data_IF_839889610925
#
_entry.id   IF_839889610925
#
_cell.length_a   1.000
_cell.length_b   1.000
_cell.length_c   1.000
_cell.angle_alpha   90.00
_cell.angle_beta   90.00
_cell.angle_gamma   90.00
#
_symmetry.space_group_name_H-M   'P 1'
#
loop_
_entity.id
_entity.type
_entity.pdbx_description
1 polymer ?
#
# COMPACT_ATOMS: atom_id res chain seq x y z
N UNK A 1 0.36 3.41 -49.94
CA UNK A 1 -0.45 3.00 -48.63
C UNK A 1 -0.18 3.18 -47.12
N UNK A 2 -1.44 3.59 -46.73
CA UNK A 2 -1.54 4.27 -45.04
C UNK A 2 -0.58 3.97 -44.29
N UNK A 3 0.25 4.90 -43.91
CA UNK A 3 0.68 5.82 -42.70
C UNK A 3 -0.58 5.20 -41.26
N UNK A 4 0.04 3.75 -40.48
CA UNK A 4 -0.96 4.08 -39.49
C UNK A 4 0.35 3.96 -38.55
N UNK A 5 0.86 5.44 -37.84
CA UNK A 5 1.15 4.78 -36.49
C UNK A 5 1.51 4.16 -35.20
N UNK A 6 2.50 4.35 -35.07
CA UNK A 6 3.09 4.07 -33.25
C UNK A 6 1.91 4.82 -32.37
N UNK A 7 1.44 4.24 -31.29
CA UNK A 7 2.00 4.59 -30.15
C UNK A 7 2.49 3.48 -29.01
N UNK A 8 3.31 3.36 -28.65
CA UNK A 8 3.90 3.88 -27.33
C UNK A 8 2.89 2.55 -26.47
N UNK A 9 3.69 1.78 -26.13
CA UNK A 9 3.78 1.78 -24.26
C UNK A 9 5.35 0.95 -24.30
N UNK A 10 6.41 1.35 -23.86
CA UNK A 10 6.88 0.68 -22.56
C UNK A 10 6.11 0.31 -21.58
N UNK A 11 6.33 -0.12 -20.84
CA UNK A 11 6.75 -0.40 -19.65
C UNK A 11 7.49 -1.47 -19.04
N UNK A 12 8.83 -0.93 -19.02
CA UNK A 12 9.50 -1.74 -17.25
C UNK A 12 8.57 -2.53 -16.49
N UNK A 13 8.31 -4.08 -17.46
CA UNK A 13 8.18 -5.25 -17.19
C UNK A 13 8.63 -5.90 -16.15
N UNK A 14 9.06 -5.52 -14.94
CA UNK A 14 9.23 -6.49 -13.99
C UNK A 14 8.41 -7.32 -14.43
N UNK A 15 9.39 -8.52 -15.04
CA UNK A 15 8.74 -9.57 -15.27
C UNK A 15 8.94 -10.38 -13.64
N UNK A 16 8.03 -10.53 -13.29
CA UNK A 16 8.17 -10.94 -11.69
C UNK A 16 8.38 -12.52 -12.23
N UNK A 17 9.77 -13.17 -12.08
CA UNK A 17 9.97 -14.56 -12.54
C UNK A 17 9.24 -15.50 -12.09
N UNK A 18 7.93 -16.07 -12.94
CA UNK A 18 6.73 -16.90 -12.17
C UNK A 18 7.91 -18.04 -12.06
N UNK A 19 8.03 -18.72 -10.89
CA UNK A 19 8.13 -19.99 -10.27
C UNK A 19 7.56 -20.82 -10.97
N UNK A 20 8.11 -21.67 -12.34
CA UNK A 20 7.51 -22.66 -13.05
C UNK A 20 6.42 -23.59 -12.21
N UNK A 21 4.70 -23.51 -12.04
CA UNK A 21 3.95 -24.15 -11.82
C UNK A 21 3.24 -23.84 -10.55
N UNK A 22 3.57 -22.63 -10.14
CA UNK A 22 2.64 -21.88 -8.79
C UNK A 22 1.94 -20.55 -9.68
N UNK A 23 0.14 -20.95 -9.48
CA UNK A 23 -0.73 -20.33 -9.65
C UNK A 23 -0.68 -18.48 -9.14
N UNK A 24 -0.19 -17.98 -10.37
CA UNK A 24 -0.14 -16.27 -10.36
C UNK A 24 -1.60 -15.51 -9.67
N UNK A 25 -1.36 -14.40 -9.14
CA UNK A 25 -2.72 -14.04 -9.14
C UNK A 25 -2.69 -12.48 -9.12
N UNK A 26 -3.19 -11.78 -10.51
CA UNK A 26 -3.09 -10.37 -11.08
C UNK A 26 -3.98 -9.66 -10.67
N UNK A 27 -3.47 -8.44 -10.24
CA UNK A 27 -4.62 -7.56 -10.06
C UNK A 27 -5.28 -6.76 -11.35
N UNK A 28 -6.62 -7.29 -10.96
CA UNK A 28 -7.10 -6.75 -12.28
C UNK A 28 -6.97 -4.76 -12.57
N UNK A 29 -6.79 -4.13 -12.03
CA UNK A 29 -7.52 -2.51 -11.86
C UNK A 29 -5.46 -2.15 -12.18
N UNK A 30 -4.27 -2.79 -11.76
CA UNK A 30 -2.70 -2.17 -12.27
C UNK A 30 -1.95 -3.29 -12.56
N UNK A 31 -2.34 -4.54 -13.00
CA UNK A 31 -1.85 -5.83 -13.66
C UNK A 31 -0.91 -6.09 -12.75
N UNK A 32 -0.52 -5.59 -11.71
CA UNK A 32 0.57 -5.99 -10.27
C UNK A 32 0.23 -8.26 -10.22
N UNK A 33 1.69 -8.52 -10.48
CA UNK A 33 1.51 -9.88 -9.99
C UNK A 33 1.58 -10.31 -8.57
N UNK A 34 1.12 -11.05 -7.88
CA UNK A 34 1.48 -11.56 -6.74
C UNK A 34 1.38 -13.36 -6.97
N UNK A 35 2.24 -13.82 -6.27
CA UNK A 35 2.44 -14.93 -5.51
C UNK A 35 1.48 -15.69 -4.88
N UNK A 36 1.00 -14.90 -3.77
CA UNK A 36 -0.14 -15.88 -3.23
C UNK A 36 -1.20 -14.43 -2.98
N UNK A 37 -2.93 -15.15 -2.93
CA UNK A 37 -3.92 -14.23 -2.92
C UNK A 37 -3.94 -13.36 -1.76
N UNK A 38 -3.37 -13.82 -0.54
CA UNK A 38 -3.86 -13.33 0.58
C UNK A 38 -2.82 -11.69 0.04
N UNK A 39 -1.77 -11.75 -0.44
CA UNK A 39 -0.98 -10.18 -1.29
C UNK A 39 -2.14 -9.57 -2.28
N UNK A 40 -2.59 -10.35 -2.76
CA UNK A 40 -3.29 -9.48 -4.03
C UNK A 40 -4.59 -8.92 -3.20
N UNK A 41 -5.41 -9.54 -2.43
CA UNK A 41 -6.17 -9.05 -1.55
C UNK A 41 -6.23 -8.34 -0.68
N UNK A 42 -5.19 -7.54 0.16
CA UNK A 42 -4.12 -6.68 0.38
C UNK A 42 -4.11 -5.79 -0.23
N UNK A 43 -3.41 -5.80 -1.29
CA UNK A 43 -2.96 -4.87 -2.39
C UNK A 43 -4.47 -4.25 -3.18
N UNK A 44 -5.65 -4.81 -2.95
CA UNK A 44 -6.67 -4.63 -3.32
C UNK A 44 -7.32 -2.85 -2.66
N UNK A 45 -6.85 -3.28 -1.50
CA UNK A 45 -7.09 -2.37 -0.35
C UNK A 45 -6.43 -1.11 -0.86
N UNK A 46 -4.90 -0.68 -1.62
CA UNK A 46 -4.56 -0.07 -1.57
C UNK A 46 -5.40 0.96 -3.11
N UNK A 47 -6.38 0.33 -3.69
CA UNK A 47 -6.61 0.65 -4.56
C UNK A 47 -7.98 2.02 -4.00
N UNK A 48 -8.33 1.41 -2.91
CA UNK A 48 -9.44 2.00 -2.26
C UNK A 48 -8.94 3.71 -1.62
N UNK A 49 -9.52 4.64 -1.35
CA UNK A 49 -9.73 5.84 -0.59
C UNK A 49 -8.87 5.15 0.53
N UNK A 50 -8.09 6.04 1.14
CA UNK A 50 -7.25 5.58 2.38
C UNK A 50 -8.62 5.91 3.58
N UNK A 51 -9.10 4.90 3.99
CA UNK A 51 -10.74 5.52 5.64
C UNK A 51 -9.37 5.70 6.58
N UNK A 52 -8.67 5.13 7.07
CA UNK A 52 -7.56 5.34 8.53
C UNK A 52 -6.76 6.35 8.32
N UNK A 53 -7.69 7.50 9.50
CA UNK A 53 -6.92 8.79 9.27
C UNK A 53 -5.99 8.94 10.60
N UNK A 54 -4.94 9.94 10.38
CA UNK A 54 -4.21 9.62 11.92
C UNK A 54 -4.69 11.26 12.55
N UNK A 55 -4.69 11.40 13.70
CA UNK A 55 -5.33 12.22 14.64
C UNK A 55 -4.52 13.29 14.73
N UNK A 56 -3.17 12.78 14.65
CA UNK A 56 -2.37 13.98 15.11
C UNK A 56 -1.56 14.54 14.28
N UNK A 57 -1.19 13.87 12.52
CA UNK A 57 -0.78 14.49 11.71
C UNK A 57 -1.59 14.08 10.22
N UNK A 58 -2.86 13.84 10.35
CA UNK A 58 -4.13 14.28 9.30
C UNK A 58 -3.05 12.80 8.27
N UNK A 59 -2.24 12.36 8.24
CA UNK A 59 -2.09 11.14 7.57
C UNK A 59 -3.11 10.05 7.22
N UNK A 60 -3.66 9.66 5.97
CA UNK A 60 -4.30 8.90 5.84
C UNK A 60 -3.73 7.54 5.58
N UNK A 61 -3.93 6.45 5.89
CA UNK A 61 -3.73 5.06 5.28
C UNK A 61 -5.18 4.18 4.86
N UNK A 62 -5.03 3.11 4.03
CA UNK A 62 -5.86 2.55 3.68
C UNK A 62 -5.58 1.26 4.66
N UNK A 63 -5.38 0.33 5.56
CA UNK A 63 -4.89 -0.62 6.27
C UNK A 63 -5.01 0.67 7.60
N UNK A 64 -5.56 -0.60 8.66
CA UNK A 64 -5.48 -0.24 10.54
C UNK A 64 -4.24 -0.40 11.04
N UNK A 65 -3.31 -1.84 10.03
CA UNK A 65 -2.27 -1.87 11.17
C UNK A 65 -1.02 -0.91 10.22
N UNK A 66 -1.40 -0.46 9.58
CA UNK A 66 -0.06 0.60 8.41
C UNK A 66 -0.47 1.94 9.57
N UNK A 67 -1.76 2.39 10.14
CA UNK A 67 -1.96 3.70 11.07
C UNK A 67 -2.08 3.36 12.24
N UNK A 68 -1.70 2.35 13.16
CA UNK A 68 -1.36 1.62 14.55
C UNK A 68 -0.13 1.10 14.48
N UNK A 69 0.81 0.78 13.71
CA UNK A 69 2.66 1.20 13.38
C UNK A 69 2.69 2.82 13.44
N UNK A 70 2.15 3.29 12.33
CA UNK A 70 2.84 5.38 12.18
C UNK A 70 1.96 5.38 13.65
N UNK A 71 1.26 5.49 14.20
CA UNK A 71 0.58 6.00 15.64
C UNK A 71 1.81 5.68 15.93
N UNK A 72 2.40 4.17 16.63
CA UNK A 72 4.02 3.68 17.54
C UNK A 72 4.95 5.35 17.25
N UNK A 73 5.23 5.66 16.00
CA UNK A 73 5.65 6.66 15.79
C UNK A 73 5.66 7.63 16.57
N UNK A 74 4.40 8.34 17.00
CA UNK A 74 3.93 9.72 17.25
C UNK A 74 4.00 9.22 18.95
N UNK A 75 3.70 7.72 19.76
CA UNK A 75 3.90 7.60 21.07
C UNK A 75 5.15 7.53 21.06
N UNK A 76 6.22 7.18 20.53
CA UNK A 76 7.41 7.02 20.72
C UNK A 76 8.28 8.34 21.33
N UNK A 77 7.90 9.62 20.66
CA UNK A 77 7.37 11.28 20.93
C UNK A 77 6.41 11.53 22.61
N UNK A 78 5.59 10.51 22.54
CA UNK A 78 5.19 11.16 23.76
C UNK A 78 5.08 10.64 24.94
N UNK A 79 6.05 9.21 24.75
CA UNK A 79 6.76 8.52 26.00
C UNK A 79 7.53 9.63 26.28
N UNK A 80 8.21 10.86 25.59
CA UNK A 80 9.18 11.84 26.30
C UNK A 80 8.21 13.17 27.12
N UNK A 81 7.01 13.12 26.93
CA UNK A 81 6.13 14.23 26.98
C UNK A 81 4.94 13.94 27.96
N UNK A 82 4.66 12.28 28.81
CA UNK A 82 3.58 11.77 29.48
C UNK A 82 3.83 12.15 30.73
N UNK A 83 4.56 12.98 31.13
CA UNK A 83 4.88 13.27 32.90
C UNK A 83 4.40 14.54 32.96
N UNK A 84 3.29 14.98 32.38
CA UNK A 84 2.78 15.88 32.76
C UNK A 84 1.15 16.42 32.66
N UNK A 85 0.77 15.12 32.86
CA UNK A 85 -0.96 14.81 32.84
C UNK A 85 -1.42 13.86 34.35
N UNK A 86 -0.69 14.04 35.63
CA UNK A 86 -1.14 13.78 36.90
C UNK A 86 -1.17 15.17 38.04
N UNK A 87 -2.27 15.64 37.51
CA UNK A 87 -2.09 16.91 38.58
C UNK A 87 -3.55 17.26 38.54
N UNK A 88 -4.50 16.37 39.49
CA UNK A 88 -5.27 17.25 40.09
C UNK A 88 -5.74 16.47 40.87
#
# INVERSE_FOLDING_TARGET
MSDYSDPQLTPNGKVSKAKKGKPVHVCSECQKVYTRAEHLRRHQTSHQEPQYQCQICERRFHRRDLLERHFRRHEGEIEHTQDEYHQQ
#
